data_IF_317779974076
#
_entry.id   IF_317779974076
#
_cell.length_a   1.000
_cell.length_b   1.000
_cell.length_c   1.000
_cell.angle_alpha   90.00
_cell.angle_beta   90.00
_cell.angle_gamma   90.00
#
_symmetry.space_group_name_H-M   'P 1'
#
loop_
_entity.id
_entity.type
_entity.pdbx_description
1 polymer ?
#
# COMPACT_ATOMS: atom_id res chain seq x y z
N UNK A 1 -15.30 -3.62 -49.91
CA UNK A 1 -14.00 -3.62 -49.17
C UNK A 1 -14.24 -4.10 -47.64
N UNK A 2 -14.05 -5.34 -47.02
CA UNK A 2 -14.11 -5.31 -45.76
C UNK A 2 -12.57 -4.88 -44.91
N UNK A 3 -12.57 -3.90 -44.43
CA UNK A 3 -11.44 -3.99 -43.76
C UNK A 3 -10.98 -5.02 -42.49
N UNK A 4 -9.74 -5.77 -42.95
CA UNK A 4 -9.09 -6.44 -41.94
C UNK A 4 -9.08 -6.34 -39.94
N UNK A 5 -10.01 -6.72 -39.68
CA UNK A 5 -9.62 -7.02 -38.34
C UNK A 5 -8.65 -7.72 -37.59
N UNK A 6 -7.49 -7.73 -38.20
CA UNK A 6 -6.45 -8.57 -37.56
C UNK A 6 -5.94 -7.52 -36.78
N UNK A 7 -5.84 -7.83 -35.19
CA UNK A 7 -4.67 -7.38 -34.54
C UNK A 7 -3.82 -8.31 -34.07
N UNK A 8 -2.68 -8.93 -34.09
CA UNK A 8 -1.86 -9.81 -33.74
C UNK A 8 -2.21 -10.43 -32.27
N UNK A 9 -2.62 -10.84 -31.81
CA UNK A 9 -2.90 -11.31 -30.75
C UNK A 9 -1.55 -11.94 -29.97
N UNK A 10 -0.54 -11.35 -29.56
CA UNK A 10 0.93 -11.51 -29.48
C UNK A 10 1.27 -9.82 -28.35
N UNK A 11 1.08 -8.74 -28.21
CA UNK A 11 1.39 -8.06 -27.63
C UNK A 11 0.30 -7.24 -26.74
N UNK A 12 0.09 -7.78 -25.86
CA UNK A 12 -0.61 -7.02 -24.45
C UNK A 12 0.46 -6.86 -23.50
N UNK A 13 0.97 -5.63 -23.82
CA UNK A 13 1.91 -4.68 -23.49
C UNK A 13 1.80 -5.10 -21.58
N UNK A 14 2.86 -5.92 -21.37
CA UNK A 14 2.96 -6.47 -20.15
C UNK A 14 2.55 -5.23 -18.91
N UNK A 15 1.93 -5.83 -18.12
CA UNK A 15 1.76 -4.46 -16.71
C UNK A 15 2.43 -4.81 -15.46
N UNK A 16 3.08 -3.38 -14.69
CA UNK A 16 3.38 -3.96 -14.02
C UNK A 16 5.07 -4.17 -14.08
N UNK A 17 5.82 -5.00 -12.51
CA UNK A 17 6.93 -4.68 -12.71
C UNK A 17 8.00 -5.03 -13.91
N UNK A 18 7.21 -6.45 -14.71
CA UNK A 18 7.72 -6.44 -16.00
C UNK A 18 8.05 -5.70 -16.98
N UNK A 19 7.16 -4.87 -17.22
CA UNK A 19 7.22 -3.45 -18.00
C UNK A 19 7.94 -2.78 -18.22
N UNK A 20 8.99 -2.65 -16.61
CA UNK A 20 10.25 -1.69 -15.98
C UNK A 20 11.04 -2.52 -16.78
N UNK A 21 11.40 -3.61 -16.28
CA UNK A 21 12.48 -4.76 -16.47
C UNK A 21 12.81 -4.68 -18.59
N UNK A 22 11.23 -4.57 -19.02
CA UNK A 22 11.66 -5.05 -20.47
C UNK A 22 11.79 -3.46 -21.14
N UNK A 23 11.12 -2.60 -20.43
CA UNK A 23 11.65 -1.26 -21.10
C UNK A 23 13.34 -0.74 -20.69
N UNK A 24 14.00 -1.05 -19.82
CA UNK A 24 15.19 -1.17 -19.18
C UNK A 24 16.06 -2.68 -19.88
N UNK A 25 15.94 -3.26 -20.58
CA UNK A 25 16.21 -4.72 -20.72
C UNK A 25 17.24 -4.77 -19.95
N UNK A 26 16.62 -4.94 -18.65
CA UNK A 26 17.49 -5.75 -17.63
C UNK A 26 16.94 -7.11 -17.76
N UNK A 27 18.17 -8.24 -17.25
CA UNK A 27 17.86 -9.76 -17.80
C UNK A 27 16.48 -9.76 -16.84
N UNK A 28 15.75 -10.99 -17.98
CA UNK A 28 14.74 -11.29 -17.21
C UNK A 28 14.85 -12.27 -15.94
N UNK A 29 14.11 -12.47 -14.66
CA UNK A 29 14.49 -13.22 -13.59
C UNK A 29 13.71 -13.99 -13.66
N UNK A 30 14.28 -15.33 -13.65
CA UNK A 30 13.84 -16.53 -14.16
C UNK A 30 13.41 -17.32 -12.64
N UNK A 31 13.91 -17.05 -11.61
CA UNK A 31 13.88 -17.71 -10.16
C UNK A 31 12.59 -16.70 -9.75
N UNK A 32 12.25 -17.12 -9.21
CA UNK A 32 10.15 -16.81 -8.38
C UNK A 32 10.74 -16.04 -7.19
N UNK A 33 11.55 -16.10 -6.31
CA UNK A 33 12.31 -15.24 -5.57
C UNK A 33 13.10 -14.35 -5.80
N UNK A 34 12.94 -13.83 -6.69
CA UNK A 34 13.44 -12.47 -7.75
C UNK A 34 12.60 -12.06 -8.19
N UNK A 35 11.80 -11.97 -8.62
CA UNK A 35 10.31 -11.51 -9.45
C UNK A 35 9.69 -10.23 -8.13
N UNK A 36 10.33 -8.81 -7.81
CA UNK A 36 9.91 -8.40 -6.97
C UNK A 36 8.18 -7.60 -7.41
N UNK A 37 7.56 -7.47 -6.90
CA UNK A 37 6.01 -6.98 -7.14
C UNK A 37 6.11 -5.30 -7.37
N UNK A 38 7.18 -5.16 -6.73
CA UNK A 38 7.24 -3.76 -6.79
C UNK A 38 8.29 -3.15 -7.22
N UNK A 39 8.65 -2.20 -8.35
CA UNK A 39 10.12 -2.04 -8.76
C UNK A 39 9.79 -0.43 -9.12
N UNK A 40 11.29 0.53 -8.64
CA UNK A 40 10.85 1.56 -8.80
C UNK A 40 11.62 1.87 -10.57
N UNK A 41 11.28 3.09 -11.26
CA UNK A 41 11.34 3.11 -12.70
C UNK A 41 12.71 2.76 -13.18
N UNK A 42 13.91 2.68 -12.14
CA UNK A 42 14.84 1.65 -12.71
C UNK A 42 15.32 0.22 -12.43
N UNK A 43 13.91 -0.04 -12.13
CA UNK A 43 14.13 -1.57 -12.27
C UNK A 43 15.02 -2.39 -11.19
N UNK A 44 15.28 -1.79 -10.25
CA UNK A 44 16.14 -2.31 -9.15
C UNK A 44 15.10 -2.54 -8.02
N UNK A 45 15.46 -3.58 -6.90
CA UNK A 45 14.70 -3.88 -5.85
C UNK A 45 14.77 -2.65 -5.44
N UNK A 46 13.36 -2.78 -4.73
CA UNK A 46 12.74 -1.21 -3.95
C UNK A 46 13.37 -1.57 -2.41
N UNK A 47 13.80 -0.44 -2.22
CA UNK A 47 14.93 -0.43 -0.37
C UNK A 47 13.69 -0.31 0.61
N UNK A 48 14.08 0.01 1.80
CA UNK A 48 13.51 0.40 2.62
C UNK A 48 13.04 1.65 2.74
N UNK A 49 13.28 2.61 2.18
CA UNK A 49 13.52 3.91 2.29
C UNK A 49 12.51 4.31 1.26
N UNK A 50 12.31 3.87 0.05
CA UNK A 50 11.98 4.14 -0.89
C UNK A 50 10.05 4.58 -1.10
N UNK A 51 9.57 3.08 -0.29
CA UNK A 51 8.12 3.45 -0.14
C UNK A 51 7.86 4.53 1.11
N UNK A 52 8.92 5.27 2.11
CA UNK A 52 8.62 6.35 2.49
C UNK A 52 8.86 7.60 2.11
N UNK A 53 9.62 7.85 0.83
CA UNK A 53 10.37 8.94 0.25
C UNK A 53 8.79 8.90 -0.87
N UNK A 54 8.60 7.92 -1.51
CA UNK A 54 7.45 7.87 -2.31
C UNK A 54 6.02 8.69 -1.81
N UNK A 55 5.54 8.10 -0.52
CA UNK A 55 4.79 8.32 0.47
C UNK A 55 4.98 10.03 0.79
N UNK A 56 6.07 11.00 1.01
CA UNK A 56 6.17 12.16 1.70
C UNK A 56 5.98 12.90 0.19
N UNK A 57 6.63 12.37 -1.17
CA UNK A 57 6.14 13.21 -2.13
C UNK A 57 4.17 13.29 -2.37
N UNK A 58 3.76 12.01 -1.88
CA UNK A 58 2.29 11.98 -2.42
C UNK A 58 1.81 12.93 -1.53
N UNK A 59 1.60 12.88 -0.04
CA UNK A 59 1.13 13.80 0.96
C UNK A 59 1.43 15.69 0.53
N UNK A 60 2.54 15.58 0.38
CA UNK A 60 2.89 16.78 -0.29
C UNK A 60 2.49 17.59 -1.43
N UNK A 61 1.78 16.78 -2.58
CA UNK A 61 1.33 16.75 -3.24
C UNK A 61 -0.29 17.05 -3.27
N UNK A 62 -1.00 16.24 -2.26
CA UNK A 62 -2.07 15.97 -1.71
C UNK A 62 -2.24 17.43 -1.00
N UNK A 63 -1.21 17.82 -0.09
CA UNK A 63 -1.18 18.98 0.26
C UNK A 63 -1.43 20.39 -0.36
N UNK A 64 -0.55 20.04 -1.25
CA UNK A 64 -0.08 21.65 -1.94
C UNK A 64 -1.92 21.59 -3.07
N UNK A 65 -2.40 20.49 -3.53
CA UNK A 65 -3.32 20.36 -4.52
C UNK A 65 -4.77 20.11 -3.48
N UNK A 66 -5.03 20.38 -1.81
CA UNK A 66 -5.79 20.58 -1.35
C UNK A 66 -6.77 19.69 -0.78
N UNK A 67 -6.29 18.19 -1.05
CA UNK A 67 -7.19 16.98 -0.69
C UNK A 67 -7.10 16.79 0.72
N UNK A 68 -5.93 17.63 1.36
CA UNK A 68 -5.24 17.36 2.71
C UNK A 68 -5.27 18.48 3.46
N UNK A 69 -5.37 19.30 4.64
CA UNK A 69 -4.62 19.96 5.26
C UNK A 69 -3.46 19.69 5.70
N UNK A 70 -2.63 20.37 6.01
CA UNK A 70 -0.95 20.18 7.00
C UNK A 70 -1.20 19.45 8.50
N UNK A 71 -2.23 19.82 8.87
CA UNK A 71 -2.99 19.01 10.08
C UNK A 71 -3.57 17.25 9.53
N UNK A 72 -4.00 17.47 8.89
CA UNK A 72 -4.05 16.21 8.55
C UNK A 72 -3.37 15.36 7.97
N UNK A 73 -2.06 15.55 8.06
CA UNK A 73 -0.51 15.12 7.78
C UNK A 73 -0.47 13.75 8.28
N UNK A 74 -0.21 12.40 7.89
CA UNK A 74 0.01 11.22 8.48
C UNK A 74 1.20 10.91 7.41
N UNK A 75 1.71 9.77 8.19
CA UNK A 75 3.24 8.70 7.92
C UNK A 75 2.65 7.53 7.12
N UNK A 76 3.11 7.16 6.35
CA UNK A 76 2.91 5.43 5.89
C UNK A 76 2.91 4.35 6.80
N UNK A 77 3.58 4.74 7.84
CA UNK A 77 3.25 3.32 8.84
C UNK A 77 2.04 3.66 9.63
N UNK A 78 1.54 4.65 9.72
CA UNK A 78 -0.19 5.28 10.17
C UNK A 78 -1.16 4.30 9.32
N UNK A 79 -1.13 4.18 7.95
CA UNK A 79 -1.79 3.18 7.26
C UNK A 79 -1.90 1.60 7.99
N UNK A 80 -1.03 0.94 8.45
CA UNK A 80 -0.91 0.01 9.15
C UNK A 80 -1.73 0.13 10.47
N UNK A 81 -1.73 0.76 11.17
CA UNK A 81 -2.60 1.16 12.38
C UNK A 81 -3.68 1.63 11.82
N UNK A 82 -4.49 2.35 10.92
CA UNK A 82 -5.60 2.33 10.63
C UNK A 82 -6.31 0.96 10.36
N UNK A 83 -5.85 0.34 9.43
CA UNK A 83 -6.10 -1.27 9.29
C UNK A 83 -6.28 -1.84 10.40
N UNK A 84 -5.67 -2.04 11.42
CA UNK A 84 -5.74 -2.83 12.48
C UNK A 84 -6.96 -2.34 13.37
N UNK A 85 -7.22 -1.09 13.47
CA UNK A 85 -8.15 0.16 13.92
C UNK A 85 -9.80 -0.42 13.18
N UNK A 86 -9.23 -0.60 11.84
CA UNK A 86 -10.56 -0.81 10.85
C UNK A 86 -10.73 -2.10 10.96
N UNK A 87 -10.35 -3.25 11.46
CA UNK A 87 -10.49 -4.67 11.22
C UNK A 87 -11.64 -5.24 12.49
N UNK A 88 -12.41 -5.11 12.27
CA UNK A 88 -13.79 -6.18 12.72
C UNK A 88 -13.29 -7.25 13.29
N UNK A 89 -14.05 -7.55 14.21
CA UNK A 89 -13.84 -8.47 15.43
C UNK A 89 -13.38 -8.00 16.78
N UNK A 90 -12.68 -9.10 17.21
CA UNK A 90 -12.20 -8.86 18.50
C UNK A 90 -10.64 -8.90 18.44
N UNK A 91 -9.86 -8.75 19.94
CA UNK A 91 -8.79 -8.13 19.99
C UNK A 91 -8.18 -9.18 19.24
N UNK A 92 -8.21 -10.48 19.34
CA UNK A 92 -7.39 -11.74 18.82
C UNK A 92 -7.49 -11.43 17.17
N UNK A 93 -8.82 -11.01 16.91
CA UNK A 93 -9.02 -11.22 15.27
C UNK A 93 -8.08 -9.94 14.75
N UNK A 94 -8.22 -8.65 15.41
CA UNK A 94 -6.80 -7.54 15.24
C UNK A 94 -5.22 -7.77 15.00
N UNK A 95 -5.47 -8.06 15.80
CA UNK A 95 -3.95 -9.12 16.46
C UNK A 95 -2.98 -9.65 15.08
N UNK A 96 -4.06 -11.08 14.91
CA UNK A 96 -3.97 -11.97 13.99
C UNK A 96 -3.32 -10.92 12.41
N UNK A 97 -4.58 -9.98 11.79
CA UNK A 97 -4.40 -8.89 10.79
C UNK A 97 -3.41 -8.44 11.28
N UNK A 98 -2.54 -7.58 11.84
CA UNK A 98 -1.48 -6.52 11.98
C UNK A 98 0.03 -7.67 12.61
N UNK A 99 -0.21 -8.56 12.98
CA UNK A 99 1.00 -9.49 13.39
C UNK A 99 1.89 -8.91 14.53
N UNK A 100 1.14 -8.47 15.62
CA UNK A 100 1.73 -8.23 16.50
C UNK A 100 1.70 -8.86 17.37
N UNK A 101 2.97 -8.32 18.94
CA UNK A 101 2.28 -9.23 20.32
C UNK A 101 1.20 -9.03 20.64
N UNK A 102 0.73 -9.38 21.39
CA UNK A 102 -0.20 -8.75 22.47
C UNK A 102 0.01 -6.94 23.44
N UNK A 103 1.45 -7.42 23.60
CA UNK A 103 1.41 -6.15 23.94
C UNK A 103 1.54 -4.84 23.13
N UNK A 104 1.79 -4.77 21.77
CA UNK A 104 1.95 -3.94 21.08
C UNK A 104 0.48 -3.61 20.47
N UNK A 105 -0.21 -4.24 20.99
CA UNK A 105 -2.15 -4.12 20.32
C UNK A 105 -2.70 -2.57 21.18
N UNK A 106 -2.26 -2.24 22.25
CA UNK A 106 -1.89 -1.13 22.77
C UNK A 106 -1.53 0.37 22.60
N UNK A 107 -1.10 -0.26 21.64
CA UNK A 107 -0.16 1.43 20.51
C UNK A 107 -1.09 1.42 19.04
N UNK A 108 -1.45 0.26 19.03
CA UNK A 108 -2.18 0.25 17.62
C UNK A 108 -3.17 -0.08 17.34
N UNK A 109 -4.23 -0.40 18.39
CA UNK A 109 -5.58 -0.24 18.43
C UNK A 109 -6.15 1.36 19.25
N UNK A 110 -6.61 2.01 18.94
CA UNK A 110 -7.04 3.39 19.26
C UNK A 110 -8.23 3.52 19.12
N UNK A 111 -9.41 2.09 18.87
CA UNK A 111 -10.29 2.51 18.77
C UNK A 111 -11.07 3.13 20.39
N UNK A 112 -12.34 3.75 20.67
CA UNK A 112 -12.45 4.39 21.94
C UNK A 112 -13.55 3.19 22.49
N UNK A 113 -13.36 2.92 23.74
CA UNK A 113 -14.63 2.05 24.37
C UNK A 113 -15.63 3.23 24.15
N UNK A 114 -16.85 2.26 23.56
CA UNK A 114 -18.33 2.51 23.61
C UNK A 114 -19.02 2.02 24.80
N UNK A 115 -18.77 2.81 25.85
CA UNK A 115 -19.50 2.93 27.45
C UNK A 115 -21.13 3.24 27.17
N UNK A 116 -21.44 2.85 28.08
CA UNK A 116 -23.37 3.38 28.63
C UNK A 116 -23.20 4.67 28.79
N UNK A 117 -24.06 5.94 28.33
CA UNK A 117 -24.03 6.45 29.36
C UNK A 117 -24.42 6.65 31.00
N UNK A 118 -24.13 7.26 31.77
CA UNK A 118 -24.02 6.75 33.15
C UNK A 118 -25.37 7.10 32.75
N UNK A 119 -26.28 6.68 33.74
CA UNK A 119 -27.71 6.99 33.74
C UNK A 119 -27.99 8.17 34.69
N UNK A 120 -27.86 9.61 34.01
CA UNK A 120 -28.24 10.60 34.92
C UNK A 120 -29.66 10.55 35.93
N UNK A 121 -29.97 10.15 36.46
CA UNK A 121 -30.85 10.38 37.97
C UNK A 121 -31.59 11.39 37.83
#
# INVERSE_FOLDING_TARGET
MAGSWYQPSGQKGRHGSFAVIERRQQPLQLRLEARFLFLPEDGEPLTKDGPDSAWQRLIKASIRDGVISDEQRFNLHDLKRQGGTDTEGNVADKQTALGVSPAMMKVYDLSVPRVKPSDVT
#
